data_IF_782674791848
#
_entry.id   IF_782674791848
#
_cell.length_a   1.000
_cell.length_b   1.000
_cell.length_c   1.000
_cell.angle_alpha   90.00
_cell.angle_beta   90.00
_cell.angle_gamma   90.00
#
_symmetry.space_group_name_H-M   'P 1'
#
loop_
_entity.id
_entity.type
_entity.pdbx_description
1 polymer ?
#
# COMPACT_ATOMS: atom_id res chain seq x y z
N UNK A 1 -12.84 4.54 4.04
CA UNK A 1 -11.38 3.53 4.52
C UNK A 1 -11.15 3.12 2.52
N UNK A 2 -9.34 3.12 2.52
CA UNK A 2 -8.94 3.68 1.20
C UNK A 2 -9.37 1.97 0.73
N UNK A 3 -10.00 1.61 -0.85
CA UNK A 3 -10.49 0.64 -1.57
C UNK A 3 -9.72 -0.15 -2.01
N UNK A 4 -9.11 0.42 -2.08
CA UNK A 4 -6.96 -0.38 -2.83
C UNK A 4 -6.66 -2.05 -1.41
N UNK A 5 -7.35 -1.80 -0.46
CA UNK A 5 -6.69 -2.38 0.50
C UNK A 5 -8.16 -3.76 0.20
N UNK A 6 -8.61 -4.01 -0.42
CA UNK A 6 -9.67 -4.74 -0.86
C UNK A 6 -9.94 -5.26 -2.33
N UNK A 7 -8.71 -4.28 -2.99
CA UNK A 7 -8.46 -4.73 -4.51
C UNK A 7 -7.82 -5.99 -4.95
N UNK A 8 -7.24 -6.38 -3.67
CA UNK A 8 -6.14 -7.28 -3.76
C UNK A 8 -6.76 -8.99 -3.25
N UNK A 9 -7.17 -9.94 -4.25
CA UNK A 9 -8.07 -11.48 -4.07
C UNK A 9 -7.28 -11.90 -2.63
N UNK A 10 -5.91 -11.95 -2.89
CA UNK A 10 -4.98 -12.93 -2.04
C UNK A 10 -4.88 -12.03 -0.30
N UNK A 11 -4.79 -10.58 -0.52
CA UNK A 11 -4.96 -10.04 0.67
C UNK A 11 -6.71 -10.00 1.85
N UNK A 12 -7.33 -10.14 0.39
CA UNK A 12 -8.91 -10.26 1.09
C UNK A 12 -9.17 -11.91 1.53
N UNK A 13 -8.97 -12.83 0.95
CA UNK A 13 -8.56 -14.47 1.55
C UNK A 13 -7.80 -14.43 2.61
N UNK A 14 -7.03 -13.96 2.66
CA UNK A 14 -5.61 -14.26 4.21
C UNK A 14 -6.50 -13.07 4.90
N UNK A 15 -7.28 -12.44 4.86
CA UNK A 15 -8.04 -11.87 5.59
C UNK A 15 -9.42 -12.48 6.22
N UNK A 16 -10.04 -13.20 5.44
CA UNK A 16 -10.92 -14.66 5.72
C UNK A 16 -10.19 -15.11 6.36
N UNK A 17 -9.31 -15.96 6.16
CA UNK A 17 -8.38 -16.96 7.16
C UNK A 17 -8.39 -16.21 8.65
N UNK A 18 -7.87 -15.20 8.49
CA UNK A 18 -7.01 -14.61 9.83
C UNK A 18 -8.69 -14.11 10.78
N UNK A 19 -9.81 -13.85 10.07
CA UNK A 19 -11.24 -13.94 10.75
C UNK A 19 -11.53 -15.13 11.72
N UNK A 20 -11.20 -15.86 10.77
CA UNK A 20 -11.60 -17.56 10.57
C UNK A 20 -10.83 -17.84 11.77
N UNK A 21 -9.60 -18.00 11.91
CA UNK A 21 -8.95 -17.89 13.30
C UNK A 21 -9.00 -17.59 14.79
N UNK A 22 -9.34 -16.57 14.66
CA UNK A 22 -9.83 -15.65 15.47
C UNK A 22 -11.41 -15.81 15.38
N UNK A 23 -12.38 -16.42 15.00
CA UNK A 23 -13.26 -17.07 15.86
C UNK A 23 -13.25 -18.11 16.24
N UNK A 24 -12.65 -19.36 15.71
CA UNK A 24 -12.17 -20.26 16.29
C UNK A 24 -11.58 -20.45 17.54
N UNK A 25 -10.80 -19.54 17.88
CA UNK A 25 -10.06 -19.06 19.00
C UNK A 25 -10.71 -18.99 20.47
N UNK A 26 -11.60 -17.80 19.64
CA UNK A 26 -12.56 -16.75 20.58
C UNK A 26 -13.94 -17.11 20.97
N UNK A 27 -14.63 -18.42 20.06
CA UNK A 27 -15.84 -18.15 20.20
C UNK A 27 -16.17 -19.53 21.11
N UNK A 28 -15.85 -19.46 22.16
CA UNK A 28 -15.76 -20.41 23.67
C UNK A 28 -17.06 -20.50 24.22
N UNK A 29 -17.52 -21.55 24.76
CA UNK A 29 -18.76 -21.83 25.65
C UNK A 29 -18.88 -20.40 27.00
N UNK A 30 -19.76 -19.85 26.95
CA UNK A 30 -19.30 -18.66 28.04
C UNK A 30 -19.04 -17.35 27.51
N UNK A 31 -18.44 -17.06 26.07
CA UNK A 31 -17.76 -16.20 26.14
C UNK A 31 -19.23 -14.88 25.25
N UNK A 32 -19.67 -14.07 25.68
CA UNK A 32 -20.95 -13.12 25.31
C UNK A 32 -20.37 -12.77 23.74
N UNK A 33 -21.42 -12.89 23.14
CA UNK A 33 -21.24 -12.62 21.51
C UNK A 33 -20.95 -11.21 21.12
N UNK A 34 -21.83 -10.42 22.13
CA UNK A 34 -21.05 -8.87 21.95
C UNK A 34 -19.68 -8.75 22.04
N UNK A 35 -19.04 -8.94 23.11
CA UNK A 35 -18.05 -8.98 23.33
C UNK A 35 -16.58 -9.59 21.79
N UNK A 36 -17.39 -10.57 21.33
CA UNK A 36 -16.53 -11.64 20.73
C UNK A 36 -17.05 -10.57 19.36
N UNK A 37 -18.41 -9.75 18.92
CA UNK A 37 -18.13 -9.26 17.85
C UNK A 37 -17.49 -7.96 18.32
N UNK A 38 -17.41 -7.26 19.08
CA UNK A 38 -16.75 -5.99 19.20
C UNK A 38 -15.31 -6.20 19.20
N UNK A 39 -14.48 -7.06 19.61
CA UNK A 39 -13.31 -7.53 19.61
C UNK A 39 -12.96 -8.31 18.09
N UNK A 40 -13.95 -8.61 17.58
CA UNK A 40 -13.48 -9.29 16.02
C UNK A 40 -13.34 -7.93 14.94
N UNK A 41 -14.07 -6.93 15.26
CA UNK A 41 -13.87 -5.51 14.52
C UNK A 41 -12.98 -5.02 15.60
N UNK A 42 -12.23 -4.61 16.54
CA UNK A 42 -11.18 -4.35 16.98
C UNK A 42 -9.78 -4.59 15.91
N UNK A 43 -9.96 -5.98 15.80
CA UNK A 43 -8.89 -6.84 15.57
C UNK A 43 -8.90 -6.65 14.19
N UNK A 44 -10.17 -6.63 13.31
CA UNK A 44 -10.12 -6.20 11.49
C UNK A 44 -9.67 -4.99 11.37
N UNK A 45 -9.62 -4.05 12.05
CA UNK A 45 -9.28 -2.93 12.36
C UNK A 45 -7.63 -3.07 12.56
N UNK A 46 -7.40 -3.51 13.29
CA UNK A 46 -5.38 -3.12 13.21
C UNK A 46 -5.13 -3.92 12.44
N UNK A 47 -5.36 -4.75 11.56
CA UNK A 47 -5.18 -5.62 10.19
C UNK A 47 -5.42 -4.62 9.79
N UNK A 48 -6.48 -3.78 9.20
CA UNK A 48 -6.73 -3.00 7.96
C UNK A 48 -5.40 -1.72 8.29
N UNK A 49 -5.26 -1.30 9.36
CA UNK A 49 -4.71 -0.12 9.77
C UNK A 49 -2.83 -0.73 9.26
N UNK A 50 -2.65 -1.85 9.45
CA UNK A 50 -1.08 -2.28 9.27
C UNK A 50 -0.76 -2.54 7.92
N UNK A 51 -2.20 -3.10 7.49
CA UNK A 51 -1.69 -2.89 5.77
C UNK A 51 -2.22 -1.93 4.68
N UNK A 52 -2.71 -0.55 5.16
CA UNK A 52 -2.62 0.86 5.20
C UNK A 52 -1.21 1.40 5.72
N UNK A 53 -0.41 1.14 6.42
CA UNK A 53 0.64 1.60 6.56
C UNK A 53 1.65 0.93 5.63
N UNK A 54 1.40 -0.43 5.17
CA UNK A 54 2.17 -1.30 4.08
C UNK A 54 2.08 -0.39 2.87
N UNK A 55 1.04 -0.27 2.03
CA UNK A 55 0.61 0.34 1.25
C UNK A 55 1.35 2.01 1.03
N UNK A 56 1.20 2.67 2.24
CA UNK A 56 1.57 4.04 1.99
C UNK A 56 3.04 3.95 2.05
N UNK A 57 3.58 2.78 3.16
CA UNK A 57 5.21 2.89 2.72
C UNK A 57 5.36 2.34 1.48
N UNK A 58 5.34 1.46 0.68
CA UNK A 58 5.78 0.92 -0.84
C UNK A 58 5.34 1.88 -2.13
N UNK A 59 4.39 2.75 -1.72
CA UNK A 59 3.92 4.00 -2.80
C UNK A 59 4.96 5.17 -2.27
N UNK A 60 5.55 5.11 -0.96
CA UNK A 60 6.37 6.21 -0.72
C UNK A 60 7.85 5.49 -1.65
N UNK A 61 8.25 4.44 -1.36
CA UNK A 61 8.99 4.11 -1.52
C UNK A 61 9.34 4.25 -3.24
N UNK A 62 7.99 3.74 -4.07
CA UNK A 62 8.38 4.05 -5.50
C UNK A 62 8.47 5.52 -6.15
N UNK A 63 7.56 6.17 -5.41
CA UNK A 63 8.00 8.20 -5.65
C UNK A 63 9.08 7.89 -5.37
N UNK A 64 9.89 7.76 -4.55
CA UNK A 64 11.36 7.89 -3.93
C UNK A 64 12.21 7.81 -4.87
N UNK A 65 12.07 6.37 -5.47
CA UNK A 65 12.97 5.94 -6.94
C UNK A 65 12.64 6.41 -8.24
N UNK A 66 11.39 7.07 -8.22
CA UNK A 66 10.84 7.61 -9.42
C UNK A 66 11.84 9.14 -9.71
N UNK A 67 11.53 9.79 -8.41
CA UNK A 67 12.53 11.06 -8.08
C UNK A 67 13.71 10.88 -8.53
N UNK A 68 14.30 10.23 -7.79
CA UNK A 68 15.93 9.60 -7.92
C UNK A 68 15.98 9.84 -9.67
N UNK A 69 15.45 9.14 -10.16
CA UNK A 69 15.72 8.98 -11.94
C UNK A 69 15.52 10.38 -12.33
N UNK A 70 14.70 10.82 -12.14
CA UNK A 70 14.31 12.28 -12.48
C UNK A 70 15.86 13.29 -12.40
N UNK A 71 16.04 13.11 -10.94
CA UNK A 71 17.16 13.85 -10.53
C UNK A 71 18.51 13.87 -11.28
N UNK A 72 18.58 12.32 -11.60
CA UNK A 72 20.06 11.73 -12.15
C UNK A 72 19.86 12.06 -13.56
N UNK A 73 18.53 12.04 -14.32
CA UNK A 73 18.35 12.69 -15.93
C UNK A 73 18.69 14.18 -15.82
N UNK A 74 18.31 14.95 -14.55
CA UNK A 74 18.51 16.19 -14.45
C UNK A 74 19.97 16.60 -14.53
N UNK A 75 20.68 15.64 -13.64
CA UNK A 75 22.45 15.91 -13.68
C UNK A 75 23.15 15.52 -14.77
N UNK A 76 22.33 14.81 -15.70
CA UNK A 76 22.59 14.51 -17.25
C UNK A 76 22.47 15.80 -18.04
N UNK A 77 21.36 16.73 -18.10
CA UNK A 77 21.20 17.45 -18.58
C UNK A 77 22.08 18.58 -18.94
N UNK A 78 22.01 18.96 -17.04
CA UNK A 78 23.31 19.98 -16.65
C UNK A 78 24.51 19.73 -16.95
N UNK A 79 25.15 18.53 -17.32
CA UNK A 79 26.16 18.77 -18.11
C UNK A 79 26.32 18.52 -20.19
N UNK A 80 24.85 18.05 -20.60
CA UNK A 80 24.60 18.23 -21.83
C UNK A 80 23.36 18.63 -22.46
N UNK A 81 23.19 19.97 -22.50
CA UNK A 81 21.75 21.17 -22.26
C UNK A 81 21.41 21.03 -23.92
N UNK A 82 21.57 19.95 -24.96
CA UNK A 82 21.10 19.70 -26.02
C UNK A 82 20.78 18.29 -26.67
N UNK A 83 19.86 17.62 -25.48
CA UNK A 83 19.79 16.57 -25.66
C UNK A 83 18.10 16.41 -25.21
N UNK A 84 17.65 16.43 -26.07
CA UNK A 84 16.69 16.48 -26.69
C UNK A 84 15.55 15.43 -25.71
N UNK A 85 16.18 14.03 -25.85
CA UNK A 85 16.05 12.73 -25.10
C UNK A 85 15.84 12.74 -24.20
N UNK A 86 17.03 13.62 -23.63
CA UNK A 86 16.54 13.02 -22.21
C UNK A 86 15.47 14.03 -21.45
N UNK A 87 14.71 15.05 -22.11
CA UNK A 87 14.08 16.07 -21.75
C UNK A 87 12.64 15.39 -22.05
N UNK A 88 12.35 14.21 -22.95
CA UNK A 88 11.42 13.48 -23.38
C UNK A 88 11.37 12.61 -22.35
N UNK A 89 12.35 11.74 -22.02
CA UNK A 89 12.21 11.15 -20.70
C UNK A 89 12.32 11.58 -19.32
N UNK A 90 12.21 12.69 -18.88
CA UNK A 90 12.47 13.13 -17.97
C UNK A 90 10.28 13.36 -17.90
N UNK A 91 9.89 13.72 -19.01
CA UNK A 91 8.31 14.04 -18.97
C UNK A 91 7.58 12.58 -19.01
N UNK A 92 8.36 11.65 -19.68
CA UNK A 92 7.81 10.14 -19.47
C UNK A 92 7.79 9.75 -18.12
N UNK A 93 8.77 10.09 -17.52
CA UNK A 93 8.88 9.21 -15.94
C UNK A 93 8.11 10.27 -15.04
N UNK A 94 8.52 11.68 -15.44
CA UNK A 94 7.11 12.69 -14.38
C UNK A 94 5.82 12.03 -14.37
N UNK A 95 5.37 11.66 -16.19
CA UNK A 95 3.92 11.31 -16.00
C UNK A 95 3.09 10.20 -15.59
N UNK A 96 4.69 8.83 -15.31
CA UNK A 96 4.53 7.87 -14.11
C UNK A 96 3.89 8.29 -12.37
N UNK A 97 4.49 9.42 -12.26
CA UNK A 97 4.33 9.93 -10.72
C UNK A 97 2.50 10.73 -10.95
N UNK A 98 2.15 10.77 -11.85
CA UNK A 98 0.70 11.11 -11.63
C UNK A 98 -0.60 10.47 -12.23
N UNK A 99 -0.11 8.90 -12.36
CA UNK A 99 -0.93 8.27 -12.51
C UNK A 99 -1.20 7.42 -11.10
#
# INVERSE_FOLDING_TARGET
MNDEVWRDEQKVNKMRELLKEFFEINERHGTDRKIIWDTSKAYMRGIGIQQMARIRKDKAKDTMEINKQIREKEKELLKNPKQESIIQNIKNVQSQLHK
#
